data_IF_168586975890
#
_entry.id   IF_168586975890
#
_cell.length_a   1.000
_cell.length_b   1.000
_cell.length_c   1.000
_cell.angle_alpha   90.00
_cell.angle_beta   90.00
_cell.angle_gamma   90.00
#
_symmetry.space_group_name_H-M   'P 1'
#
loop_
_entity.id
_entity.type
_entity.pdbx_description
1 polymer ?
#
# COMPACT_ATOMS: atom_id res chain seq x y z
N UNK A 1 1.15 1.14 17.10
CA UNK A 1 1.90 1.56 15.79
C UNK A 1 0.92 2.27 14.59
N UNK A 2 1.59 3.04 14.20
CA UNK A 2 0.54 4.22 13.07
C UNK A 2 -0.03 3.09 12.30
N UNK A 3 -1.40 3.52 11.61
CA UNK A 3 -1.99 2.45 10.83
C UNK A 3 -3.58 3.45 10.76
N UNK A 4 -4.28 2.88 9.60
CA UNK A 4 -4.85 3.88 8.96
C UNK A 4 -6.47 4.19 9.52
N UNK A 5 -6.60 3.51 10.31
CA UNK A 5 -7.94 3.67 11.13
C UNK A 5 -7.72 4.63 12.36
N UNK A 6 -6.55 4.92 12.63
CA UNK A 6 -6.24 6.34 13.40
C UNK A 6 -6.28 7.26 12.40
N UNK A 7 -7.10 8.64 12.88
CA UNK A 7 -8.04 9.62 12.10
C UNK A 7 -6.43 10.66 12.33
N UNK A 8 -5.41 10.67 12.79
CA UNK A 8 -4.50 11.54 12.58
C UNK A 8 -3.45 11.09 12.05
N UNK A 9 -3.04 9.67 11.68
CA UNK A 9 -2.61 9.02 10.59
C UNK A 9 -2.82 8.80 9.24
N UNK A 10 -4.39 8.77 9.28
CA UNK A 10 -4.77 9.27 8.24
C UNK A 10 -4.79 10.42 7.17
N UNK A 11 -4.81 11.22 8.02
CA UNK A 11 -5.24 12.88 7.64
C UNK A 11 -3.49 13.02 6.71
N UNK A 12 -2.87 12.94 7.91
CA UNK A 12 -1.10 13.06 7.68
C UNK A 12 -0.94 12.51 6.20
N UNK A 13 -1.33 11.14 6.22
CA UNK A 13 -1.05 10.16 5.36
C UNK A 13 -1.56 10.78 3.67
N UNK A 14 -2.88 11.26 4.29
CA UNK A 14 -3.35 11.64 2.85
C UNK A 14 -2.90 13.08 2.60
N UNK A 15 -2.47 14.24 3.01
CA UNK A 15 -1.71 15.35 3.36
C UNK A 15 -0.48 15.13 2.18
N UNK A 16 0.24 14.34 2.78
CA UNK A 16 1.40 13.74 1.94
C UNK A 16 1.60 12.97 0.59
N UNK A 17 0.30 12.52 0.27
CA UNK A 17 -0.65 12.30 -1.38
C UNK A 17 -0.66 13.83 -1.84
N UNK A 18 -1.21 14.71 -0.98
CA UNK A 18 -1.73 16.09 -1.78
C UNK A 18 -0.64 17.17 -1.79
N UNK A 19 0.20 16.48 -0.73
CA UNK A 19 1.85 17.25 -1.53
C UNK A 19 2.58 16.80 -2.26
N UNK A 20 2.42 15.62 -3.21
CA UNK A 20 2.52 15.43 -4.05
C UNK A 20 2.55 15.95 -5.51
N UNK A 21 3.61 16.25 -6.54
CA UNK A 21 3.66 17.09 -7.44
C UNK A 21 4.02 16.41 -8.53
N UNK A 22 3.85 16.49 -10.14
CA UNK A 22 4.30 15.63 -11.47
C UNK A 22 5.41 15.84 -11.44
N UNK A 23 5.94 16.82 -10.92
CA UNK A 23 7.77 17.24 -10.69
C UNK A 23 8.42 15.96 -9.58
N UNK A 24 7.66 15.49 -8.66
CA UNK A 24 8.21 15.04 -7.41
C UNK A 24 9.73 14.08 -8.00
N UNK A 25 10.64 14.38 -7.47
CA UNK A 25 11.65 13.59 -8.10
C UNK A 25 11.28 11.84 -7.31
N UNK A 26 11.70 11.15 -7.92
CA UNK A 26 11.94 9.44 -7.35
C UNK A 26 13.41 9.41 -6.79
N UNK A 27 13.20 9.07 -5.47
CA UNK A 27 14.44 8.79 -4.88
C UNK A 27 15.19 7.08 -4.82
N UNK A 28 14.37 6.22 -5.14
CA UNK A 28 14.49 5.41 -5.42
C UNK A 28 13.38 3.81 -6.26
N UNK A 29 13.73 3.16 -6.24
CA UNK A 29 13.18 2.09 -7.35
C UNK A 29 13.13 2.39 -8.82
N UNK A 30 11.66 1.87 -9.89
CA UNK A 30 11.86 2.21 -11.06
C UNK A 30 10.46 2.48 -11.43
N UNK A 31 9.67 2.39 -10.75
CA UNK A 31 8.08 2.97 -11.10
C UNK A 31 8.37 4.33 -10.97
N UNK A 32 7.54 5.25 -12.49
CA UNK A 32 6.96 6.24 -12.53
C UNK A 32 5.89 6.61 -11.35
N UNK A 33 5.98 7.80 -11.23
CA UNK A 33 4.99 8.47 -10.01
C UNK A 33 3.60 8.33 -10.27
N UNK A 34 3.11 8.61 -11.64
CA UNK A 34 1.44 7.70 -11.48
C UNK A 34 1.27 6.50 -11.42
N UNK A 35 2.45 5.67 -11.77
CA UNK A 35 2.17 3.79 -11.69
C UNK A 35 2.12 3.77 -9.86
N UNK A 36 2.83 4.75 -9.46
CA UNK A 36 2.92 4.31 -7.68
C UNK A 36 1.98 4.85 -7.12
N UNK A 37 1.03 5.75 -7.66
CA UNK A 37 -0.01 6.27 -7.15
C UNK A 37 -0.96 4.91 -7.51
N UNK A 38 -0.86 4.44 -8.85
CA UNK A 38 -2.00 3.47 -9.29
C UNK A 38 -1.86 1.89 -8.15
N UNK A 39 -0.38 1.59 -8.27
CA UNK A 39 0.01 0.84 -7.01
C UNK A 39 -0.32 0.95 -6.06
N UNK A 40 -0.35 2.10 -5.62
CA UNK A 40 -0.51 2.47 -4.11
C UNK A 40 -2.18 1.72 -3.79
N UNK A 41 -3.15 2.49 -4.95
CA UNK A 41 -4.41 2.34 -4.54
C UNK A 41 -4.61 0.83 -4.94
N UNK A 42 -3.71 0.11 -5.96
CA UNK A 42 -4.37 -1.25 -5.79
C UNK A 42 -3.75 -2.29 -4.35
N UNK A 43 -3.30 -1.70 -3.51
CA UNK A 43 -2.49 -2.39 -2.36
C UNK A 43 -3.87 -1.91 -1.83
N UNK A 44 -4.30 -1.01 -1.52
CA UNK A 44 -5.64 -0.26 -0.78
C UNK A 44 -6.94 -1.56 -1.20
N UNK A 45 -7.21 -1.54 -2.48
CA UNK A 45 -8.37 -2.41 -2.64
C UNK A 45 -7.83 -3.60 -2.33
N UNK A 46 -6.94 -4.19 -2.34
CA UNK A 46 -6.76 -5.69 -2.41
C UNK A 46 -6.64 -5.77 -1.05
N UNK A 47 -6.08 -4.80 0.17
CA UNK A 47 -6.85 -4.45 2.04
C UNK A 47 -8.44 -5.04 2.15
N UNK A 48 -9.16 -4.04 0.85
CA UNK A 48 -10.56 -4.41 1.02
C UNK A 48 -11.06 -5.77 0.49
N UNK A 49 -10.29 -6.03 -0.03
CA UNK A 49 -10.64 -7.52 -0.90
C UNK A 49 -11.49 -7.17 -2.51
N UNK A 50 -11.16 -6.18 -2.67
CA UNK A 50 -12.05 -5.59 -4.53
C UNK A 50 -10.53 -6.58 -5.61
N UNK A 51 -9.23 -6.26 -5.17
CA UNK A 51 -8.32 -7.34 -5.76
C UNK A 51 -7.93 -8.33 -5.04
N UNK A 52 -7.98 -9.36 -5.84
CA UNK A 52 -7.10 -10.66 -4.98
C UNK A 52 -5.27 -11.28 -6.43
N UNK A 53 -4.76 -11.43 -5.09
CA UNK A 53 -3.47 -11.47 -5.70
C UNK A 53 -3.26 -12.82 -5.21
N UNK A 54 -2.94 -13.05 -5.87
CA UNK A 54 -1.94 -14.72 -6.22
C UNK A 54 -1.30 -14.86 -5.06
N UNK A 55 -1.53 -16.19 -4.42
CA UNK A 55 -0.36 -16.53 -2.97
C UNK A 55 1.22 -16.86 -3.97
N UNK A 56 2.10 -16.03 -3.21
CA UNK A 56 3.61 -15.92 -3.50
C UNK A 56 3.88 -17.30 -3.58
N UNK A 57 4.72 -17.88 -4.24
CA UNK A 57 5.01 -19.35 -4.47
C UNK A 57 6.30 -19.70 -2.92
N UNK A 58 6.60 -21.03 -2.82
CA UNK A 58 6.86 -21.27 -1.82
C UNK A 58 8.48 -21.39 -2.61
N UNK A 59 9.78 -21.27 -1.86
CA UNK A 59 9.83 -20.88 -0.21
C UNK A 59 9.03 -19.06 0.11
N UNK A 60 8.77 -18.29 -0.75
CA UNK A 60 8.68 -16.88 -0.31
C UNK A 60 7.47 -16.79 0.30
N UNK A 61 6.30 -17.39 0.72
CA UNK A 61 5.08 -17.82 1.42
C UNK A 61 5.34 -17.96 2.69
N UNK A 62 6.29 -18.64 3.10
CA UNK A 62 7.08 -19.55 4.42
C UNK A 62 8.07 -18.10 5.20
N UNK A 63 8.82 -17.22 3.75
CA UNK A 63 9.61 -16.26 4.75
C UNK A 63 8.74 -15.10 5.41
N UNK A 64 7.35 -14.85 4.43
CA UNK A 64 6.36 -14.00 4.57
C UNK A 64 5.99 -14.40 6.05
N UNK A 65 5.52 -15.58 6.32
CA UNK A 65 5.17 -15.57 7.92
C UNK A 65 6.07 -15.96 8.97
N UNK A 66 7.45 -16.06 8.30
CA UNK A 66 8.32 -16.14 9.57
C UNK A 66 9.04 -14.82 10.10
N UNK A 67 8.95 -13.45 8.94
CA UNK A 67 9.10 -12.45 9.50
C UNK A 67 7.35 -11.51 9.61
N UNK A 68 6.73 -12.09 9.61
CA UNK A 68 5.65 -11.24 9.53
C UNK A 68 5.47 -10.71 11.08
N UNK A 69 5.54 -10.90 12.05
CA UNK A 69 6.11 -10.48 13.72
C UNK A 69 7.18 -9.30 13.63
N UNK A 70 7.76 -9.12 13.04
CA UNK A 70 8.59 -8.65 12.89
C UNK A 70 8.28 -6.94 11.80
N UNK A 71 7.99 -7.62 11.08
CA UNK A 71 7.13 -6.26 10.18
C UNK A 71 6.28 -5.72 11.10
N UNK A 72 5.02 -6.01 11.98
CA UNK A 72 4.51 -5.48 12.49
C UNK A 72 4.22 -5.39 14.21
N UNK A 73 5.87 -5.13 14.18
CA UNK A 73 6.33 -5.29 15.84
C UNK A 73 6.52 -3.60 15.83
N UNK A 74 7.18 -2.62 15.02
CA UNK A 74 7.61 -0.91 15.22
C UNK A 74 7.35 -0.38 14.04
N UNK A 75 7.21 0.93 13.89
CA UNK A 75 6.92 1.74 13.12
C UNK A 75 8.25 2.24 11.69
N UNK A 76 9.18 1.13 12.21
CA UNK A 76 10.25 0.88 11.04
C UNK A 76 9.55 1.05 9.56
N UNK A 77 10.00 2.14 8.84
CA UNK A 77 9.79 1.95 7.25
C UNK A 77 10.28 0.61 6.50
N UNK A 78 9.42 0.23 5.38
CA UNK A 78 9.73 -1.08 4.67
C UNK A 78 11.01 -1.04 4.11
N UNK A 79 11.76 -2.20 3.79
CA UNK A 79 12.58 -1.71 3.19
C UNK A 79 12.46 -1.93 1.14
N UNK A 80 13.82 -0.85 1.36
CA UNK A 80 13.29 -0.34 -0.42
C UNK A 80 13.68 -1.74 -1.67
N UNK A 81 12.97 -1.51 -2.41
CA UNK A 81 13.08 -2.41 -3.58
C UNK A 81 12.30 -3.62 -3.23
N UNK A 82 11.60 -4.35 -2.03
CA UNK A 82 10.18 -5.13 -1.87
C UNK A 82 9.97 -5.87 -3.04
N UNK A 83 10.02 -6.80 -3.18
CA UNK A 83 8.74 -7.32 -4.22
C UNK A 83 7.58 -7.35 -3.98
N UNK A 84 6.58 -6.87 -5.12
CA UNK A 84 5.38 -6.67 -4.93
C UNK A 84 4.40 -8.63 -6.01
N UNK A 85 3.48 -8.30 -5.58
CA UNK A 85 2.50 -8.92 -6.50
C UNK A 85 2.15 -8.62 -7.73
N UNK A 86 1.83 -9.06 -8.98
CA UNK A 86 2.27 -8.67 -10.07
C UNK A 86 0.64 -8.05 -10.36
N UNK A 87 -0.22 -8.57 -9.57
CA UNK A 87 -1.78 -8.06 -9.98
C UNK A 87 -2.05 -6.59 -9.22
N UNK A 88 -1.12 -6.11 -8.58
CA UNK A 88 -0.88 -4.88 -8.38
C UNK A 88 0.09 -4.00 -9.23
N UNK A 89 -0.40 -4.37 -10.55
CA UNK A 89 0.28 -3.18 -11.52
C UNK A 89 -0.36 -3.28 -11.86
N UNK A 90 -0.29 -1.66 -12.93
CA UNK A 90 -0.93 -1.45 -14.24
C UNK A 90 -0.82 -2.17 -15.45
N UNK A 91 -1.91 -2.74 -16.19
CA UNK A 91 -1.16 -3.25 -16.99
C UNK A 91 -0.69 -2.30 -18.52
N UNK A 92 -0.86 -0.90 -17.96
CA UNK A 92 -1.04 0.21 -19.52
C UNK A 92 -0.33 1.15 -18.60
N UNK A 93 1.08 0.83 -18.07
CA UNK A 93 1.81 2.19 -16.91
C UNK A 93 2.04 3.78 -17.79
N UNK A 94 2.06 3.89 -18.72
CA UNK A 94 2.52 4.97 -20.08
C UNK A 94 1.07 5.54 -19.66
N UNK A 95 -0.03 4.68 -20.10
CA UNK A 95 -1.61 5.93 -20.00
C UNK A 95 -1.99 6.75 -18.54
N UNK A 96 -1.07 6.12 -17.47
CA UNK A 96 -1.71 6.23 -16.60
C UNK A 96 -1.14 8.25 -16.22
N UNK A 97 -2.53 8.82 -15.64
CA UNK A 97 -2.63 10.56 -15.51
C UNK A 97 -1.96 10.35 -13.71
N UNK A 98 -1.68 11.43 -13.74
CA UNK A 98 -1.07 11.79 -12.11
C UNK A 98 -2.18 12.38 -11.77
N UNK A 99 -2.93 13.42 -12.25
CA UNK A 99 -3.85 13.87 -11.06
C UNK A 99 -5.38 12.90 -11.13
N UNK A 100 -5.65 11.97 -12.26
CA UNK A 100 -6.13 10.54 -11.63
C UNK A 100 -6.14 10.08 -10.69
N UNK A 101 -4.73 8.87 -10.64
CA UNK A 101 -4.23 8.47 -10.13
C UNK A 101 -4.36 8.85 -8.52
N UNK A 102 -3.94 10.15 -8.24
CA UNK A 102 -3.64 10.99 -6.91
C UNK A 102 -5.10 11.06 -6.43
N UNK A 103 -6.29 11.68 -7.69
CA UNK A 103 -7.43 11.34 -7.04
C UNK A 103 -8.10 10.19 -6.43
N UNK A 104 -8.12 8.81 -7.28
CA UNK A 104 -8.15 7.46 -6.95
C UNK A 104 -7.34 7.45 -5.58
N UNK A 105 -6.46 7.43 -5.37
CA UNK A 105 -5.97 6.93 -4.32
C UNK A 105 -6.50 7.54 -2.83
N UNK A 106 -6.37 8.40 -3.00
CA UNK A 106 -7.61 9.57 -2.14
C UNK A 106 -8.85 9.22 -1.56
N UNK A 107 -9.77 8.71 -2.81
CA UNK A 107 -10.82 8.22 -2.37
C UNK A 107 -10.82 7.03 -1.74
N UNK A 108 -9.72 5.67 -2.11
CA UNK A 108 -9.68 4.62 -2.00
C UNK A 108 -9.21 4.23 -0.42
N UNK A 109 -8.14 5.50 0.06
CA UNK A 109 -7.62 5.78 1.24
C UNK A 109 -9.40 5.88 1.84
N UNK A 110 -9.79 7.11 1.90
CA UNK A 110 -11.32 7.24 2.60
C UNK A 110 -12.28 6.13 2.55
N UNK A 111 -12.65 5.14 1.40
CA UNK A 111 -13.09 4.44 1.48
C UNK A 111 -12.67 3.23 2.32
N UNK A 112 -11.37 2.81 2.44
CA UNK A 112 -11.07 1.91 3.71
C UNK A 112 -11.04 2.40 4.80
N UNK A 113 -10.52 3.79 5.23
CA UNK A 113 -10.98 4.39 6.57
C UNK A 113 -12.23 4.06 6.76
N UNK A 114 -13.44 4.37 6.29
CA UNK A 114 -14.62 4.37 6.63
C UNK A 114 -15.65 2.95 6.14
N UNK A 115 -14.95 2.22 5.38
CA UNK A 115 -15.29 0.87 5.82
C UNK A 115 -14.53 0.49 7.44
N UNK A 116 -13.75 0.73 8.07
CA UNK A 116 -13.15 0.58 9.08
C UNK A 116 -12.42 -1.15 9.20
N UNK A 117 -12.50 -2.25 10.30
CA UNK A 117 -12.31 -3.10 10.52
C UNK A 117 -13.01 -4.45 10.17
N UNK A 118 -13.94 -3.85 9.80
CA UNK A 118 -15.37 -5.13 8.82
C UNK A 118 -15.06 -5.36 7.51
N UNK A 119 -14.66 -4.04 7.12
CA UNK A 119 -14.34 -3.63 5.60
C UNK A 119 -13.00 -4.49 5.42
N UNK A 120 -12.29 -5.05 5.55
CA UNK A 120 -11.27 -5.83 5.71
C UNK A 120 -11.34 -7.27 5.18
N UNK A 121 -10.35 -6.99 3.92
CA UNK A 121 -10.42 -8.66 3.38
C UNK A 121 -10.14 -9.29 4.04
N UNK A 122 -10.89 -10.81 3.81
CA UNK A 122 -10.79 -12.20 4.55
C UNK A 122 -10.05 -13.13 3.66
N UNK A 123 -9.68 -12.52 2.50
CA UNK A 123 -8.69 -13.54 1.39
C UNK A 123 -7.05 -13.38 2.50
N UNK A 124 -6.02 -13.91 2.35
CA UNK A 124 -5.00 -14.06 2.88
C UNK A 124 -4.06 -13.33 2.45
N UNK A 125 -3.18 -12.43 2.81
CA UNK A 125 -2.41 -11.99 2.08
C UNK A 125 -1.26 -12.53 1.18
N UNK A 126 -0.90 -12.30 -0.03
CA UNK A 126 -0.27 -13.38 -0.83
C UNK A 126 1.11 -13.61 -0.43
N UNK A 127 1.67 -12.82 0.99
CA UNK A 127 3.08 -13.26 0.87
C UNK A 127 3.11 -13.77 2.29
N UNK A 128 2.32 -12.45 3.55
CA UNK A 128 2.19 -12.98 5.09
C UNK A 128 1.07 -13.73 5.19
N UNK A 129 0.26 -13.90 4.63
CA UNK A 129 -0.60 -15.28 5.00
C UNK A 129 -2.13 -14.43 5.62
N UNK A 130 -2.61 -15.04 6.23
CA UNK A 130 -4.07 -14.29 6.80
C UNK A 130 -3.64 -13.25 7.98
N UNK A 131 -4.30 -11.89 7.74
CA UNK A 131 -4.08 -10.42 8.61
C UNK A 131 -5.24 -10.20 9.09
N UNK A 132 -4.54 -9.84 10.36
CA UNK A 132 -6.15 -9.06 11.43
C UNK A 132 -6.66 -7.95 10.76
N UNK A 133 -7.83 -7.22 11.11
CA UNK A 133 -7.83 -6.22 10.22
C UNK A 133 -6.99 -4.86 10.82
N UNK A 134 -5.95 -4.71 12.16
CA UNK A 134 -5.34 -3.79 12.45
C UNK A 134 -3.97 -4.21 11.81
N UNK A 135 -4.02 -5.07 11.39
CA UNK A 135 -2.67 -5.45 10.67
C UNK A 135 -2.67 -4.85 9.17
N UNK A 136 -3.84 -5.16 8.56
CA UNK A 136 -4.16 -4.49 7.24
C UNK A 136 -4.09 -3.39 7.12
N UNK A 137 -4.81 -2.39 7.88
CA UNK A 137 -4.86 -0.83 8.24
C UNK A 137 -2.79 -0.57 8.44
N UNK A 138 -2.15 -1.30 9.52
CA UNK A 138 -1.06 -1.26 10.15
C UNK A 138 -0.23 -1.37 8.47
N UNK A 139 -0.37 -2.36 8.03
CA UNK A 139 0.74 -3.33 6.23
C UNK A 139 0.32 -1.23 5.09
N UNK A 140 -0.84 -1.27 5.19
CA UNK A 140 -1.43 -0.57 4.43
C UNK A 140 -0.68 1.52 5.18
N UNK A 141 -1.02 1.39 5.79
CA UNK A 141 -0.13 3.03 5.87
C UNK A 141 1.59 3.12 5.82
N UNK A 142 2.21 1.63 6.64
CA UNK A 142 3.49 1.43 5.98
C UNK A 142 3.71 1.32 4.51
N UNK A 143 2.43 0.54 3.67
CA UNK A 143 3.47 0.94 1.99
C UNK A 143 3.40 1.84 1.55
N UNK A 144 1.54 2.85 1.81
CA UNK A 144 1.94 4.31 1.67
C UNK A 144 3.07 4.99 2.06
N UNK A 145 3.56 4.95 3.20
CA UNK A 145 4.68 5.52 3.73
C UNK A 145 5.62 5.58 3.16
N UNK A 146 5.88 4.30 2.33
CA UNK A 146 7.33 3.72 1.34
C UNK A 146 7.27 3.96 0.61
N UNK A 147 6.04 4.23 -0.19
CA UNK A 147 6.14 5.13 -1.71
C UNK A 147 6.37 6.55 -1.33
N UNK A 148 5.72 7.39 -0.25
CA UNK A 148 5.31 8.66 -0.26
C UNK A 148 7.18 9.19 0.42
N UNK A 149 7.73 8.60 0.85
CA UNK A 149 9.25 8.47 0.82
C UNK A 149 10.14 8.13 -0.18
N UNK A 150 9.24 7.06 -1.11
CA UNK A 150 10.24 6.96 -2.65
C UNK A 150 10.35 8.25 -3.56
N UNK A 151 9.53 9.48 -2.98
CA UNK A 151 8.86 10.43 -3.27
C UNK A 151 9.44 11.80 -3.27
N UNK A 152 9.90 11.86 -2.01
CA UNK A 152 10.34 12.56 -0.92
C UNK A 152 9.42 13.30 -0.06
N UNK A 153 8.38 12.84 0.11
CA UNK A 153 6.86 13.35 0.94
C UNK A 153 7.22 12.59 2.24
#
# INVERSE_FOLDING_TARGET
MKNLFDPIVLENTKQRVLDLRPESERQWGSMALAQTLAHCTSGVEMAMGVIHAKRAPFPATLIGVLIKPLVFRDDKPMRRNSPSSPELFSANPTQLDFNCERSRLIAAIDDFASRGPEGCSRYPHPFFGPLKPEQWATLMYKHLDHHLRQFGV
#
